data_IF_081530884762
#
_entry.id   IF_081530884762
#
_cell.length_a   1.000
_cell.length_b   1.000
_cell.length_c   1.000
_cell.angle_alpha   90.00
_cell.angle_beta   90.00
_cell.angle_gamma   90.00
#
_symmetry.space_group_name_H-M   'P 1'
#
loop_
_entity.id
_entity.type
_entity.pdbx_description
1 polymer ?
#
# COMPACT_ATOMS: atom_id res chain seq x y z
N UNK A 1 -9.05 1.24 39.05
CA UNK A 1 -8.73 2.96 39.68
C UNK A 1 -9.98 3.57 38.85
N UNK A 2 -10.08 4.77 40.09
CA UNK A 2 -11.17 5.83 39.41
C UNK A 2 -10.70 6.66 38.67
N UNK A 3 -11.94 6.81 37.58
CA UNK A 3 -12.03 7.84 35.93
C UNK A 3 -12.33 8.25 35.88
N UNK A 4 -13.84 8.53 36.87
CA UNK A 4 -14.30 9.44 36.95
C UNK A 4 -14.04 10.85 36.54
N UNK A 5 -12.48 11.53 37.02
CA UNK A 5 -11.71 12.04 36.66
C UNK A 5 -11.43 12.62 34.91
N UNK A 6 -11.66 11.62 34.25
CA UNK A 6 -11.12 11.97 32.99
C UNK A 6 -12.10 12.52 32.25
N UNK A 7 -13.42 12.46 32.82
CA UNK A 7 -14.84 13.59 32.52
C UNK A 7 -14.31 15.03 32.73
N UNK A 8 -14.01 15.28 33.70
CA UNK A 8 -14.11 16.14 34.18
C UNK A 8 -13.55 17.50 33.03
N UNK A 9 -14.20 18.93 33.16
CA UNK A 9 -13.96 19.96 31.38
C UNK A 9 -13.13 20.89 32.50
N UNK A 10 -13.17 20.89 33.47
CA UNK A 10 -11.90 21.99 34.73
C UNK A 10 -10.81 21.16 34.71
N UNK A 11 -9.77 21.40 33.91
CA UNK A 11 -8.81 20.27 34.42
C UNK A 11 -7.04 20.95 34.87
N UNK A 12 -7.70 22.13 35.10
CA UNK A 12 -6.21 23.33 35.39
C UNK A 12 -6.30 23.47 36.89
N UNK A 13 -7.80 23.47 37.26
CA UNK A 13 -8.29 24.23 38.79
C UNK A 13 -8.76 23.16 39.64
N UNK A 14 -9.04 21.63 38.78
CA UNK A 14 -9.62 20.69 39.57
C UNK A 14 -8.71 19.78 40.61
N UNK A 15 -8.76 19.78 41.35
CA UNK A 15 -7.58 19.28 42.21
C UNK A 15 -8.05 17.27 41.82
N UNK A 16 -9.44 16.75 41.71
CA UNK A 16 -9.55 15.75 41.23
C UNK A 16 -8.80 15.22 39.82
N UNK A 17 -9.23 16.47 38.92
CA UNK A 17 -8.38 15.77 37.78
C UNK A 17 -7.21 15.93 38.10
N UNK A 18 -6.29 16.26 38.73
CA UNK A 18 -4.61 16.59 38.84
C UNK A 18 -4.40 15.11 39.75
N UNK A 19 -5.42 14.66 40.67
CA UNK A 19 -5.25 13.60 41.14
C UNK A 19 -5.30 12.40 40.27
N UNK A 20 -6.69 12.13 39.65
CA UNK A 20 -6.34 11.44 38.68
C UNK A 20 -4.95 11.33 37.47
N UNK A 21 -4.88 12.37 37.12
CA UNK A 21 -3.40 12.50 36.17
C UNK A 21 -2.47 11.99 37.27
N UNK A 22 -2.26 11.94 37.75
CA UNK A 22 -0.95 11.77 38.88
C UNK A 22 -0.88 10.64 39.22
N UNK A 23 -2.31 9.68 39.46
CA UNK A 23 -2.32 8.43 39.32
C UNK A 23 -2.28 7.38 38.60
N UNK A 24 -2.77 7.81 36.98
CA UNK A 24 -2.29 7.52 35.92
C UNK A 24 -0.81 7.29 35.57
N UNK A 25 -0.09 8.81 36.08
CA UNK A 25 1.02 8.38 35.16
C UNK A 25 1.72 8.03 36.15
N UNK A 26 1.37 7.71 37.69
CA UNK A 26 2.53 6.79 38.82
C UNK A 26 1.87 5.33 37.77
N UNK A 27 0.85 5.01 37.51
CA UNK A 27 1.05 3.83 37.18
C UNK A 27 1.99 3.33 35.72
N UNK A 28 1.92 4.30 34.88
CA UNK A 28 2.27 4.41 33.33
C UNK A 28 4.10 4.27 33.52
N UNK A 29 4.39 5.08 34.65
CA UNK A 29 5.87 4.60 35.43
C UNK A 29 6.62 3.46 36.05
N UNK A 30 5.31 3.06 36.47
CA UNK A 30 5.95 1.10 37.40
C UNK A 30 5.72 0.42 35.96
N UNK A 31 4.75 0.66 35.06
CA UNK A 31 4.73 -0.44 34.01
C UNK A 31 5.83 -0.20 33.10
N UNK A 32 6.60 1.05 32.63
CA UNK A 32 7.76 1.33 31.80
C UNK A 32 9.15 1.01 31.99
N UNK A 33 9.16 0.26 33.38
CA UNK A 33 10.43 -0.24 33.91
C UNK A 33 12.21 0.39 33.29
N UNK A 34 12.04 1.62 33.96
CA UNK A 34 13.12 2.78 33.63
C UNK A 34 13.28 3.38 32.06
N UNK A 35 11.99 3.15 31.74
CA UNK A 35 12.24 4.16 30.47
C UNK A 35 11.07 5.40 31.03
N UNK A 36 12.04 7.05 30.05
CA UNK A 36 11.65 8.02 30.48
C UNK A 36 10.20 8.23 29.83
N UNK A 37 9.88 7.79 28.71
CA UNK A 37 8.89 7.81 27.93
C UNK A 37 7.78 6.92 27.82
N UNK A 38 6.46 7.40 27.53
CA UNK A 38 5.30 6.37 27.15
C UNK A 38 4.61 6.89 26.43
N UNK A 39 3.98 6.37 26.25
CA UNK A 39 2.43 6.61 25.04
C UNK A 39 1.73 7.60 25.67
N UNK A 40 1.25 8.89 24.33
CA UNK A 40 0.35 10.03 25.53
C UNK A 40 -1.06 9.61 24.81
N UNK A 41 -1.80 9.29 26.13
CA UNK A 41 -3.46 9.12 26.39
C UNK A 41 -4.57 10.33 25.50
N UNK A 42 -3.69 11.30 25.47
CA UNK A 42 -4.08 12.92 25.60
C UNK A 42 -5.37 12.40 24.50
N UNK A 43 -6.27 13.77 24.06
CA UNK A 43 -7.45 13.68 22.67
C UNK A 43 -6.67 13.81 21.21
N UNK A 44 -5.64 14.22 21.17
CA UNK A 44 -4.80 14.49 20.37
C UNK A 44 -4.15 13.59 19.96
N UNK A 45 -3.66 13.09 20.74
CA UNK A 45 -2.27 11.80 20.89
C UNK A 45 -2.81 10.36 20.37
N UNK A 46 -3.85 10.12 21.38
CA UNK A 46 -4.29 8.83 21.10
C UNK A 46 -3.92 7.77 21.37
N UNK A 47 -2.70 7.44 22.36
CA UNK A 47 -1.82 6.66 22.31
C UNK A 47 -1.03 6.54 21.36
N UNK A 48 -0.74 7.10 20.19
CA UNK A 48 0.14 6.75 19.16
C UNK A 48 1.40 7.72 19.15
N UNK A 49 1.76 8.83 19.85
CA UNK A 49 2.85 9.14 20.34
C UNK A 49 3.38 8.67 21.54
N UNK A 50 4.86 8.29 21.51
CA UNK A 50 5.63 7.76 22.56
C UNK A 50 6.45 9.09 22.82
N UNK A 51 6.68 9.94 24.10
CA UNK A 51 6.86 10.96 24.67
C UNK A 51 7.50 10.97 25.52
N UNK A 52 8.19 12.00 26.24
CA UNK A 52 9.13 12.27 27.98
C UNK A 52 7.63 12.65 28.66
N UNK A 53 7.44 11.51 29.78
CA UNK A 53 6.61 11.61 30.86
C UNK A 53 6.36 13.03 31.20
N UNK A 54 6.84 13.94 31.09
CA UNK A 54 6.95 15.30 31.59
C UNK A 54 6.26 16.13 30.22
N UNK A 55 6.23 15.49 29.12
CA UNK A 55 5.16 15.97 27.87
C UNK A 55 3.44 15.33 28.00
N UNK A 56 3.88 14.21 28.82
CA UNK A 56 2.99 13.51 28.62
C UNK A 56 1.42 14.19 29.69
N UNK A 57 2.12 14.64 30.77
CA UNK A 57 1.45 15.13 31.52
C UNK A 57 1.12 16.53 31.48
N UNK A 58 1.94 17.59 30.59
CA UNK A 58 1.62 18.92 29.78
C UNK A 58 0.36 18.89 29.07
N UNK A 59 0.39 17.69 28.31
CA UNK A 59 -0.61 16.97 27.34
C UNK A 59 -1.98 16.78 28.08
N UNK A 60 -1.72 15.97 29.15
CA UNK A 60 -2.75 15.96 30.00
C UNK A 60 -3.95 16.81 30.68
N UNK A 61 -3.01 18.22 31.07
CA UNK A 61 -3.54 18.90 31.42
C UNK A 61 -4.04 19.57 30.27
N UNK A 62 -3.21 20.73 29.24
CA UNK A 62 -3.81 21.63 27.84
C UNK A 62 -4.68 20.60 27.19
N UNK A 63 -4.68 18.98 26.74
CA UNK A 63 -5.39 18.70 25.90
C UNK A 63 -6.58 18.03 26.07
N UNK A 64 -6.36 17.39 27.67
CA UNK A 64 -7.56 16.75 28.14
C UNK A 64 -6.82 14.88 27.77
N UNK A 65 -7.08 13.96 28.79
CA UNK A 65 -7.19 12.42 28.52
C UNK A 65 -8.43 12.01 27.66
N UNK A 66 -7.93 11.12 26.62
CA UNK A 66 -9.21 10.55 25.79
C UNK A 66 -10.16 9.69 26.66
N UNK A 67 -11.38 10.82 26.54
CA UNK A 67 -12.35 9.86 27.56
C UNK A 67 -13.01 8.61 27.08
N UNK A 68 -12.27 8.01 25.87
CA UNK A 68 -12.56 6.56 24.97
C UNK A 68 -11.62 5.46 25.81
N UNK A 69 -10.55 6.05 26.44
CA UNK A 69 -9.18 5.28 26.84
C UNK A 69 -9.40 4.86 28.06
N UNK A 70 -10.48 4.15 28.08
CA UNK A 70 -11.16 3.47 29.14
C UNK A 70 -11.17 2.20 30.15
N UNK A 71 -9.61 2.14 28.88
CA UNK A 71 -9.34 0.52 29.55
C UNK A 71 -7.26 0.93 29.00
N UNK A 72 -6.38 1.46 30.13
CA UNK A 72 -5.25 1.61 30.16
C UNK A 72 -3.99 0.80 29.68
N UNK A 73 -4.77 0.13 28.74
CA UNK A 73 -3.32 -1.64 28.16
C UNK A 73 -2.34 -1.24 27.96
N UNK A 74 -2.20 0.23 27.53
CA UNK A 74 -0.64 0.63 27.17
C UNK A 74 -0.13 1.15 28.64
N UNK A 75 -0.50 1.10 29.23
CA UNK A 75 0.04 1.69 30.92
C UNK A 75 -0.17 0.91 31.94
N UNK A 76 0.03 -0.25 32.08
CA UNK A 76 0.06 -1.55 32.70
C UNK A 76 -1.27 -1.59 33.64
N UNK A 77 -2.37 -1.26 33.36
CA UNK A 77 -3.59 -1.84 33.79
C UNK A 77 -4.19 -2.85 33.49
N UNK A 78 -4.38 -3.85 34.33
CA UNK A 78 -4.33 -5.44 33.65
C UNK A 78 -6.06 -5.37 33.40
N UNK A 79 -6.10 -6.36 32.43
CA UNK A 79 -7.41 -6.38 31.65
C UNK A 79 -8.23 -7.49 32.55
N UNK A 80 -8.89 -6.84 33.25
CA UNK A 80 -10.04 -7.51 33.96
C UNK A 80 -11.27 -7.74 32.93
N UNK A 81 -10.91 -9.17 32.12
CA UNK A 81 -11.83 -10.06 31.30
C UNK A 81 -13.40 -10.20 31.71
N UNK A 82 -14.36 -8.98 31.63
CA UNK A 82 -15.49 -9.53 32.39
C UNK A 82 -15.99 -8.93 30.58
N UNK A 83 -16.35 -10.53 30.30
CA UNK A 83 -17.55 -10.05 29.28
C UNK A 83 -19.20 -9.46 29.40
N UNK A 84 -18.91 -8.83 29.04
CA UNK A 84 -20.26 -7.82 28.84
C UNK A 84 -20.42 -7.20 27.20
N UNK A 85 -21.73 -7.82 26.32
CA UNK A 85 -21.63 -7.58 25.73
C UNK A 85 -22.12 -6.59 25.85
N UNK A 86 -22.48 -5.63 24.80
CA UNK A 86 -23.12 -4.07 24.47
C UNK A 86 -22.12 -2.91 24.83
N UNK A 87 -21.77 -2.83 23.18
CA UNK A 87 -21.82 -1.40 22.40
C UNK A 87 -21.30 -1.75 21.44
N UNK A 88 -22.25 -2.02 20.33
CA UNK A 88 -22.45 -1.89 19.15
C UNK A 88 -21.54 -0.62 18.75
N UNK A 89 -20.33 -0.92 17.76
CA UNK A 89 -20.19 0.52 16.94
C UNK A 89 -19.20 -0.30 15.53
N UNK A 90 -19.61 -1.70 15.54
CA UNK A 90 -19.38 -2.61 14.55
C UNK A 90 -19.61 -2.43 13.38
N UNK A 91 -19.13 -0.95 12.42
CA UNK A 91 -19.34 -0.47 10.94
C UNK A 91 -18.07 -1.62 10.36
N UNK A 92 -17.57 -2.75 11.34
CA UNK A 92 -16.15 -3.63 10.26
C UNK A 92 -16.60 -4.23 9.63
N UNK A 93 -17.94 -4.72 9.53
CA UNK A 93 -18.62 -5.57 8.31
C UNK A 93 -18.76 -5.22 6.64
N UNK A 94 -18.54 -3.99 6.43
CA UNK A 94 -18.73 -3.14 5.18
C UNK A 94 -17.49 -3.14 4.72
N UNK A 95 -16.35 -2.82 5.33
CA UNK A 95 -14.95 -2.99 4.73
C UNK A 95 -14.81 -4.34 3.72
N UNK A 96 -15.18 -5.44 4.52
CA UNK A 96 -15.06 -6.68 3.81
C UNK A 96 -15.50 -7.53 2.94
N UNK A 97 -16.68 -7.02 2.40
CA UNK A 97 -17.35 -7.58 1.08
C UNK A 97 -16.93 -7.03 -0.41
N UNK A 98 -17.38 -5.54 0.00
CA UNK A 98 -16.67 -4.56 -1.28
C UNK A 98 -14.82 -5.36 -2.32
N UNK A 99 -14.19 -5.83 -1.41
CA UNK A 99 -12.99 -6.00 -1.53
C UNK A 99 -12.63 -7.46 -2.52
N UNK A 100 -13.47 -8.25 -2.03
CA UNK A 100 -13.67 -9.66 -2.92
C UNK A 100 -14.26 -9.49 -4.11
N UNK A 101 -15.13 -8.58 -4.70
CA UNK A 101 -15.82 -8.96 -6.01
C UNK A 101 -14.97 -8.07 -6.89
N UNK A 102 -14.05 -7.34 -6.61
CA UNK A 102 -13.06 -6.86 -7.62
C UNK A 102 -12.39 -7.66 -8.29
N UNK A 103 -11.68 -8.71 -7.52
CA UNK A 103 -10.26 -9.41 -7.75
C UNK A 103 -10.74 -10.34 -8.97
N UNK A 104 -12.04 -10.70 -9.44
CA UNK A 104 -12.36 -11.35 -10.68
C UNK A 104 -12.29 -10.67 -12.09
N UNK A 105 -12.65 -9.17 -11.81
CA UNK A 105 -12.62 -8.43 -12.74
C UNK A 105 -11.07 -7.82 -13.05
N UNK A 106 -10.13 -7.70 -11.59
CA UNK A 106 -8.78 -7.58 -12.03
C UNK A 106 -8.32 -8.64 -12.47
N UNK A 107 -8.83 -9.95 -12.61
CA UNK A 107 -8.16 -11.42 -12.50
C UNK A 107 -8.45 -11.17 -14.39
N UNK A 108 -9.17 -10.82 -15.14
CA UNK A 108 -10.09 -10.45 -16.53
C UNK A 108 -8.88 -9.41 -17.05
N UNK A 109 -8.66 -8.53 -16.65
CA UNK A 109 -8.10 -7.41 -16.80
C UNK A 109 -6.47 -7.68 -17.25
N UNK A 110 -6.10 -8.96 -16.17
CA UNK A 110 -4.61 -9.24 -16.67
C UNK A 110 -4.81 -10.21 -17.91
N UNK A 111 -5.71 -10.94 -17.96
CA UNK A 111 -5.90 -11.89 -18.87
C UNK A 111 -5.70 -11.24 -20.22
N UNK A 112 -6.62 -10.14 -20.08
CA UNK A 112 -6.59 -9.46 -21.60
C UNK A 112 -5.43 -8.67 -22.34
N UNK A 113 -4.37 -8.66 -21.20
CA UNK A 113 -3.31 -7.82 -21.33
C UNK A 113 -2.11 -9.27 -21.83
N UNK A 114 -2.20 -10.17 -21.57
CA UNK A 114 -0.86 -11.86 -21.96
C UNK A 114 -1.56 -12.09 -23.05
N UNK A 115 -2.48 -12.12 -23.48
CA UNK A 115 -2.79 -12.07 -24.89
C UNK A 115 -2.45 -11.79 -26.08
N UNK A 116 -2.10 -10.26 -25.98
CA UNK A 116 -1.61 -9.67 -27.15
C UNK A 116 0.81 -9.80 -27.40
N UNK A 117 1.01 -11.14 -27.95
CA UNK A 117 2.04 -11.15 -27.79
C UNK A 117 2.95 -9.83 -28.64
N UNK A 118 3.47 -8.68 -28.40
CA UNK A 118 4.26 -7.75 -28.27
C UNK A 118 5.60 -8.55 -29.02
N UNK A 119 6.31 -8.09 -30.12
CA UNK A 119 7.58 -8.92 -29.70
C UNK A 119 8.17 -8.13 -28.84
N UNK A 120 9.11 -9.11 -28.07
CA UNK A 120 9.91 -8.64 -27.01
C UNK A 120 11.15 -8.10 -27.50
N UNK A 121 10.88 -6.58 -27.31
CA UNK A 121 12.11 -5.53 -28.15
C UNK A 121 13.70 -6.56 -26.91
N UNK A 122 14.34 -7.20 -27.40
CA UNK A 122 15.62 -7.99 -26.75
C UNK A 122 16.35 -6.75 -26.63
N UNK A 123 16.18 -5.95 -25.67
CA UNK A 123 16.91 -4.50 -25.45
C UNK A 123 17.67 -5.02 -23.86
N UNK A 124 18.67 -6.16 -24.06
CA UNK A 124 19.39 -6.74 -23.09
C UNK A 124 19.31 -6.98 -21.46
N UNK A 125 19.12 -7.99 -21.20
CA UNK A 125 19.15 -8.85 -19.55
C UNK A 125 20.71 -8.49 -18.87
N UNK A 126 20.56 -7.70 -17.96
CA UNK A 126 22.03 -7.85 -17.27
C UNK A 126 21.53 -8.54 -16.24
N UNK A 127 21.66 -10.19 -16.55
CA UNK A 127 21.75 -10.63 -15.64
C UNK A 127 22.82 -11.18 -14.22
N UNK A 128 22.44 -10.02 -13.44
CA UNK A 128 23.45 -10.64 -12.01
C UNK A 128 23.21 -11.13 -10.85
N UNK A 129 22.85 -12.38 -10.49
CA UNK A 129 23.24 -12.89 -9.21
C UNK A 129 22.52 -12.47 -8.07
N UNK A 130 21.28 -13.08 -7.78
CA UNK A 130 20.28 -13.01 -6.88
C UNK A 130 18.88 -13.67 -7.20
N UNK A 131 19.36 -14.88 -7.91
CA UNK A 131 18.48 -16.00 -8.07
C UNK A 131 17.68 -16.49 -6.53
N UNK A 132 16.73 -15.84 -6.78
CA UNK A 132 15.28 -16.68 -6.06
C UNK A 132 14.95 -17.36 -7.02
N UNK A 133 14.62 -18.61 -7.25
CA UNK A 133 14.56 -19.47 -8.15
C UNK A 133 13.29 -18.74 -9.03
N UNK A 134 13.37 -18.66 -10.30
CA UNK A 134 12.27 -18.40 -11.11
C UNK A 134 11.12 -19.35 -11.05
N UNK A 135 9.97 -18.86 -10.94
CA UNK A 135 8.64 -19.68 -10.75
C UNK A 135 9.13 -20.70 -11.85
N UNK A 136 8.63 -22.25 -11.69
CA UNK A 136 8.96 -23.11 -12.54
C UNK A 136 8.03 -23.10 -13.72
N UNK A 137 9.11 -23.12 -15.19
CA UNK A 137 8.58 -23.15 -16.09
C UNK A 137 7.39 -23.57 -16.87
N UNK A 138 6.47 -24.18 -15.78
CA UNK A 138 5.73 -25.51 -16.12
C UNK A 138 4.40 -24.91 -16.04
N UNK A 139 3.78 -23.89 -16.04
CA UNK A 139 2.00 -23.26 -15.96
C UNK A 139 1.95 -22.15 -16.82
N UNK A 140 1.31 -22.45 -18.11
CA UNK A 140 0.88 -20.85 -19.10
C UNK A 140 0.01 -20.38 -18.07
N UNK A 141 0.62 -18.52 -18.14
CA UNK A 141 -0.12 -17.95 -17.83
C UNK A 141 -1.74 -18.06 -17.59
N UNK A 142 -2.65 -19.03 -18.55
CA UNK A 142 -4.04 -19.08 -18.57
C UNK A 142 -4.26 -20.41 -17.36
N UNK A 143 -3.25 -21.34 -16.73
CA UNK A 143 -3.12 -21.96 -16.28
C UNK A 143 -3.45 -21.08 -14.55
N UNK A 144 -2.12 -20.18 -14.54
CA UNK A 144 -2.22 -19.56 -13.60
C UNK A 144 -3.58 -18.77 -13.07
N UNK A 145 -4.08 -18.00 -14.07
CA UNK A 145 -5.59 -17.91 -13.86
C UNK A 145 -6.44 -18.42 -13.82
N UNK A 146 -6.51 -19.59 -14.04
CA UNK A 146 -7.74 -20.45 -13.89
C UNK A 146 -7.60 -20.88 -12.35
N UNK A 147 -6.23 -21.32 -11.84
CA UNK A 147 -5.98 -21.93 -10.37
C UNK A 147 -6.49 -20.48 -9.82
N UNK A 148 -6.16 -19.34 -10.02
CA UNK A 148 -6.13 -18.54 -9.27
C UNK A 148 -7.68 -17.96 -8.69
N UNK A 149 -8.55 -18.78 -9.75
CA UNK A 149 -10.11 -18.24 -9.70
C UNK A 149 -10.85 -19.56 -9.20
N UNK A 150 -9.98 -20.59 -8.82
CA UNK A 150 -10.33 -22.25 -8.07
C UNK A 150 -10.93 -21.33 -6.29
N UNK A 151 -11.93 -21.92 -5.97
CA UNK A 151 -12.62 -22.13 -4.91
C UNK A 151 -11.60 -22.11 -3.54
N UNK A 152 -11.38 -21.80 -2.87
CA UNK A 152 -10.35 -21.95 -1.83
C UNK A 152 -10.07 -23.52 -1.22
N UNK A 153 -11.29 -23.84 -1.19
CA UNK A 153 -11.31 -25.31 -0.68
C UNK A 153 -13.02 -25.64 -1.73
N UNK A 154 -13.24 -27.12 -1.75
CA UNK A 154 -14.28 -27.32 -2.25
C UNK A 154 -15.61 -27.10 -1.29
N UNK A 155 -16.56 -25.88 -2.35
CA UNK A 155 -17.94 -25.84 -1.76
C UNK A 155 -17.72 -24.42 -1.00
N UNK A 156 -16.28 -23.57 -0.75
CA UNK A 156 -16.04 -22.42 -0.46
C UNK A 156 -16.76 -20.98 -1.69
N UNK A 157 -17.86 -20.67 -1.62
CA UNK A 157 -18.42 -20.02 -2.36
C UNK A 157 -17.38 -18.16 -2.04
N UNK A 158 -17.03 -18.21 -1.08
CA UNK A 158 -16.78 -16.68 -0.95
C UNK A 158 -15.33 -16.41 -0.99
N UNK A 159 -14.44 -17.38 -1.34
CA UNK A 159 -12.93 -17.02 -1.18
C UNK A 159 -12.71 -17.83 -2.43
N UNK A 160 -12.01 -16.91 -3.15
CA UNK A 160 -11.16 -17.55 -4.51
C UNK A 160 -9.61 -17.85 -3.77
N UNK A 161 -9.26 -18.81 -4.04
CA UNK A 161 -7.22 -19.16 -3.85
C UNK A 161 -6.62 -17.24 -3.87
N UNK A 162 -7.16 -17.19 -4.62
CA UNK A 162 -6.17 -15.55 -5.13
C UNK A 162 -7.05 -14.78 -3.77
N UNK A 163 -8.16 -14.60 -3.60
CA UNK A 163 -8.65 -13.24 -3.07
C UNK A 163 -8.35 -13.98 -1.37
N UNK A 164 -8.60 -15.24 -1.25
CA UNK A 164 -7.75 -15.37 -0.05
C UNK A 164 -5.93 -14.52 -0.01
N UNK A 165 -5.38 -14.70 -0.23
CA UNK A 165 -4.19 -14.84 -0.59
C UNK A 165 -4.01 -13.00 -0.73
N UNK A 166 -4.56 -12.41 -1.03
CA UNK A 166 -4.27 -11.44 -1.32
C UNK A 166 -4.58 -10.66 -0.04
N UNK A 167 -6.13 -11.06 0.12
CA UNK A 167 -6.30 -10.35 1.54
C UNK A 167 -5.46 -10.79 2.85
N UNK A 168 -5.21 -11.64 3.02
CA UNK A 168 -3.83 -12.27 3.93
C UNK A 168 -2.13 -11.65 3.69
N UNK A 169 -1.67 -10.89 2.68
CA UNK A 169 -0.89 -10.67 2.28
C UNK A 169 -0.94 -9.16 2.55
N UNK A 170 -1.85 -8.31 2.19
CA UNK A 170 -2.76 -7.01 2.73
C UNK A 170 -2.88 -7.20 4.56
N UNK A 171 -3.40 -7.92 5.07
CA UNK A 171 -3.29 -7.89 6.73
C UNK A 171 -1.61 -7.63 6.79
N UNK A 172 -0.65 -8.43 6.41
CA UNK A 172 0.48 -8.57 7.04
C UNK A 172 1.05 -7.11 6.47
N UNK A 173 0.63 -7.10 5.76
CA UNK A 173 1.69 -5.55 5.35
C UNK A 173 0.78 -4.05 6.06
N UNK A 174 -0.58 -4.56 6.36
CA UNK A 174 -1.30 -3.38 7.24
C UNK A 174 -0.45 -3.33 8.67
N UNK A 175 -0.44 -4.46 8.93
CA UNK A 175 -0.37 -4.52 10.57
C UNK A 175 1.34 -5.10 10.84
N UNK A 176 2.12 -5.30 9.61
CA UNK A 176 3.65 -5.22 10.18
C UNK A 176 3.76 -6.72 10.24
N UNK A 177 3.59 -7.74 10.00
CA UNK A 177 3.91 -8.59 10.48
C UNK A 177 5.37 -9.38 9.71
N UNK A 178 6.20 -9.83 10.71
CA UNK A 178 6.95 -10.76 10.24
C UNK A 178 6.84 -11.87 9.18
N UNK A 179 7.67 -11.82 7.97
CA UNK A 179 7.97 -13.09 7.20
C UNK A 179 7.68 -14.82 8.08
N UNK A 180 8.14 -14.66 9.29
CA UNK A 180 8.07 -15.74 10.17
C UNK A 180 6.76 -16.01 11.02
N UNK A 181 6.31 -14.77 11.48
CA UNK A 181 4.50 -14.84 11.30
C UNK A 181 3.38 -15.43 10.35
N UNK A 182 4.13 -14.67 9.11
CA UNK A 182 2.57 -15.37 8.65
C UNK A 182 3.01 -16.94 8.42
N UNK A 183 4.27 -17.42 7.90
CA UNK A 183 4.69 -18.82 7.65
C UNK A 183 4.45 -19.24 9.21
N UNK A 184 3.76 -19.36 10.31
CA UNK A 184 3.60 -20.24 11.15
C UNK A 184 2.30 -20.17 11.28
N UNK A 185 1.36 -18.86 10.58
CA UNK A 185 0.03 -19.03 10.55
C UNK A 185 -0.41 -19.66 9.43
N UNK A 186 0.28 -19.69 8.43
CA UNK A 186 -0.06 -20.69 7.25
C UNK A 186 0.07 -22.27 7.75
N UNK A 187 1.08 -22.58 8.54
CA UNK A 187 1.47 -23.44 8.70
C UNK A 187 -0.15 -23.85 10.03
N UNK A 188 -0.51 -22.99 10.43
CA UNK A 188 -1.74 -23.40 11.32
C UNK A 188 -2.68 -23.90 10.51
N UNK A 189 -3.12 -22.83 9.77
CA UNK A 189 -4.37 -23.09 8.53
C UNK A 189 -4.25 -23.84 8.11
N UNK A 190 -3.25 -24.49 7.12
CA UNK A 190 -3.04 -25.47 6.76
C UNK A 190 -3.51 -27.02 7.67
N UNK A 191 -2.90 -27.02 8.88
CA UNK A 191 -3.61 -27.98 9.77
C UNK A 191 -4.94 -28.19 10.00
N UNK A 192 -5.57 -26.91 9.81
CA UNK A 192 -6.85 -26.93 10.28
C UNK A 192 -7.56 -27.16 9.00
N UNK A 193 -7.18 -26.68 7.40
CA UNK A 193 -8.35 -26.72 6.69
C UNK A 193 -6.99 -27.38 5.77
N UNK A 194 -6.88 -29.12 5.62
CA UNK A 194 -5.97 -30.09 4.77
C UNK A 194 -6.48 -29.75 3.72
N UNK A 195 -7.82 -29.33 2.98
CA UNK A 195 -8.36 -29.62 2.01
C UNK A 195 -8.60 -28.16 1.64
N UNK A 196 -7.75 -27.14 1.73
CA UNK A 196 -7.62 -25.95 1.19
C UNK A 196 -6.60 -25.76 0.51
N UNK A 197 -6.53 -25.13 -0.73
CA UNK A 197 -5.54 -24.73 -1.56
C UNK A 197 -4.66 -23.56 -1.32
N UNK A 198 -3.66 -23.51 -0.10
CA UNK A 198 -3.51 -22.84 0.65
C UNK A 198 -1.72 -22.97 0.42
N UNK A 199 -0.86 -21.48 0.08
CA UNK A 199 0.68 -21.45 -0.09
C UNK A 199 0.78 -21.83 0.91
N UNK A 200 1.85 -22.74 1.19
CA UNK A 200 2.84 -23.45 2.32
C UNK A 200 3.83 -22.10 2.76
N UNK A 201 4.15 -20.87 2.27
CA UNK A 201 5.02 -20.32 3.00
C UNK A 201 4.85 -18.44 2.06
N UNK A 202 5.25 -17.74 2.87
CA UNK A 202 5.21 -16.18 2.30
C UNK A 202 5.45 -16.23 0.74
N UNK A 203 6.78 -16.69 0.90
CA UNK A 203 7.40 -16.65 -0.70
C UNK A 203 6.71 -16.94 -1.86
N UNK A 204 5.72 -18.59 -1.68
CA UNK A 204 4.94 -18.55 -2.23
C UNK A 204 3.88 -18.35 -2.44
N UNK A 205 3.31 -17.14 -1.56
CA UNK A 205 2.02 -16.23 -1.75
C UNK A 205 2.60 -15.72 -2.63
N UNK A 206 3.77 -14.93 -2.41
CA UNK A 206 4.36 -13.93 -3.56
C UNK A 206 4.83 -14.56 -4.84
N UNK A 207 4.85 -15.76 -4.84
CA UNK A 207 4.79 -16.24 -6.26
C UNK A 207 3.94 -16.08 -7.09
N UNK A 208 2.51 -16.49 -6.50
CA UNK A 208 1.27 -16.36 -7.31
C UNK A 208 0.67 -15.12 -7.75
N UNK A 209 1.17 -14.24 -6.75
CA UNK A 209 1.20 -12.57 -7.07
C UNK A 209 2.09 -12.46 -8.10
N UNK A 210 3.41 -12.60 -8.69
CA UNK A 210 4.44 -12.04 -9.53
C UNK A 210 3.75 -12.83 -10.83
N UNK A 211 3.24 -14.42 -10.44
CA UNK A 211 2.61 -15.21 -12.10
C UNK A 211 1.55 -14.78 -12.69
N UNK A 212 0.68 -14.04 -11.86
CA UNK A 212 -0.32 -13.07 -12.21
C UNK A 212 -0.03 -11.74 -12.69
N UNK A 213 1.61 -11.42 -13.41
CA UNK A 213 1.44 -10.04 -13.58
C UNK A 213 1.74 -9.16 -13.14
N UNK A 214 1.86 -8.85 -11.53
CA UNK A 214 1.76 -8.38 -10.75
C UNK A 214 3.58 -7.75 -10.19
N UNK A 215 4.10 -7.89 -11.22
CA UNK A 215 5.63 -7.20 -10.95
C UNK A 215 6.45 -6.27 -11.38
N UNK A 216 7.01 -5.62 -11.15
CA UNK A 216 7.74 -4.64 -11.36
C UNK A 216 9.44 -4.59 -11.88
N UNK A 217 10.12 -3.52 -12.58
CA UNK A 217 11.04 -4.22 -12.96
C UNK A 217 12.04 -2.52 -11.78
N UNK A 218 13.20 -3.11 -11.44
CA UNK A 218 13.94 -2.70 -10.65
C UNK A 218 15.09 -1.86 -11.32
N UNK A 219 15.17 -0.62 -11.37
CA UNK A 219 16.31 0.34 -12.18
C UNK A 219 17.13 0.87 -10.96
N UNK A 220 18.28 0.56 -11.52
CA UNK A 220 19.46 1.38 -10.30
C UNK A 220 19.11 2.64 -10.51
N UNK A 221 19.23 3.30 -9.43
CA UNK A 221 19.32 5.23 -9.08
C UNK A 221 20.27 5.49 -8.48
N UNK A 222 20.99 6.96 -9.17
CA UNK A 222 22.06 7.71 -8.56
C UNK A 222 21.58 8.19 -7.05
N UNK A 223 22.34 7.88 -6.10
CA UNK A 223 22.09 8.37 -4.49
C UNK A 223 20.97 9.55 -4.36
N UNK A 224 21.87 10.51 -5.48
CA UNK A 224 21.81 12.11 -5.42
C UNK A 224 20.76 11.80 -6.71
N UNK A 225 20.08 11.10 -7.43
CA UNK A 225 19.03 11.37 -8.30
C UNK A 225 19.39 12.02 -9.47
N UNK A 226 20.21 12.08 -9.76
CA UNK A 226 21.28 12.65 -10.93
C UNK A 226 20.73 11.81 -12.17
N UNK A 227 20.59 10.37 -12.49
CA UNK A 227 20.31 9.53 -13.34
C UNK A 227 20.21 8.17 -12.97
N UNK A 228 19.36 7.29 -14.04
CA UNK A 228 18.69 5.97 -13.80
C UNK A 228 20.46 5.47 -14.45
N UNK A 229 20.53 4.75 -13.48
CA UNK A 229 21.41 3.42 -14.64
C UNK A 229 20.65 2.30 -15.35
N UNK A 230 19.92 3.22 -16.60
CA UNK A 230 19.20 2.71 -17.38
C UNK A 230 19.93 2.42 -18.76
N UNK A 231 19.23 1.98 -19.77
CA UNK A 231 19.31 1.94 -21.00
C UNK A 231 21.55 2.34 -21.21
N UNK A 232 21.69 3.47 -21.97
CA UNK A 232 22.92 3.59 -22.43
C UNK A 232 24.16 3.65 -20.72
N UNK A 233 22.98 4.01 -19.57
CA UNK A 233 24.27 4.22 -18.35
C UNK A 233 23.66 2.33 -17.08
N UNK A 234 23.14 1.77 -18.15
CA UNK A 234 22.80 0.39 -16.98
C UNK A 234 24.16 -0.44 -16.88
N UNK A 235 25.10 -0.27 -17.56
CA UNK A 235 26.71 -0.94 -17.10
C UNK A 235 27.43 0.07 -16.61
N UNK A 236 27.19 1.44 -15.83
CA UNK A 236 27.88 2.24 -15.16
C UNK A 236 27.82 1.96 -13.95
N UNK A 237 29.44 2.13 -13.23
CA UNK A 237 29.23 1.71 -11.55
C UNK A 237 29.20 2.97 -10.69
N UNK A 238 29.63 4.13 -11.41
CA UNK A 238 29.19 5.00 -10.63
C UNK A 238 28.08 6.02 -11.90
N UNK A 239 27.82 7.49 -11.04
CA UNK A 239 26.87 8.11 -11.58
C UNK A 239 27.91 8.87 -12.61
N UNK A 240 27.98 9.05 -14.04
CA UNK A 240 28.90 10.21 -14.75
C UNK A 240 28.64 11.78 -14.32
N UNK A 241 27.59 12.11 -13.85
CA UNK A 241 27.44 13.59 -12.89
C UNK A 241 27.89 14.09 -11.64
N UNK A 242 27.81 12.82 -10.44
CA UNK A 242 28.36 13.44 -9.61
C UNK A 242 29.21 12.64 -9.04
N UNK A 243 29.69 11.55 -9.59
CA UNK A 243 30.58 10.40 -9.00
C UNK A 243 30.37 9.62 -8.06
N UNK A 244 29.33 9.56 -7.93
CA UNK A 244 28.76 8.83 -6.54
C UNK A 244 28.45 7.22 -7.29
N UNK A 245 28.83 6.59 -6.07
CA UNK A 245 29.17 4.78 -6.62
C UNK A 245 27.37 4.24 -6.57
N UNK A 246 27.44 3.39 -7.75
CA UNK A 246 26.00 2.88 -7.81
C UNK A 246 25.56 1.73 -6.52
N UNK A 247 27.07 1.72 -5.74
CA UNK A 247 26.74 0.36 -4.51
C UNK A 247 26.56 1.21 -3.68
N UNK A 248 26.49 0.42 -2.47
CA UNK A 248 26.54 0.23 -0.85
C UNK A 248 28.39 0.37 -0.87
N UNK A 249 28.51 0.54 -0.32
CA UNK A 249 30.12 0.52 0.01
C UNK A 249 30.68 -0.87 1.52
N UNK A 250 31.06 -2.21 1.45
CA UNK A 250 30.72 -3.39 2.67
C UNK A 250 31.85 -4.08 1.98
N UNK A 251 32.34 -4.15 3.58
CA UNK A 251 33.50 -5.21 3.30
C UNK A 251 33.48 -6.64 3.32
N UNK A 252 32.14 -7.17 3.91
CA UNK A 252 32.18 -8.51 3.29
C UNK A 252 31.59 -8.86 2.51
N UNK A 253 32.06 -9.29 1.16
CA UNK A 253 31.37 -9.92 -0.07
C UNK A 253 30.88 -11.18 0.15
N UNK A 254 29.66 -11.32 -0.70
CA UNK A 254 28.71 -12.00 -1.70
C UNK A 254 28.45 -11.12 -2.60
N UNK A 255 27.57 -10.72 -2.06
CA UNK A 255 26.70 -9.60 -3.24
C UNK A 255 26.86 -7.92 -3.73
N UNK A 256 26.53 -7.53 -4.55
CA UNK A 256 26.61 -6.11 -4.88
C UNK A 256 25.39 -5.19 -4.57
N UNK A 257 25.07 -4.72 -3.53
CA UNK A 257 23.75 -3.98 -3.14
C UNK A 257 23.69 -3.02 -3.96
N UNK A 258 22.90 -2.19 -4.38
CA UNK A 258 22.27 -1.08 -5.12
C UNK A 258 22.71 0.18 -4.08
N UNK A 259 22.68 1.42 -3.99
CA UNK A 259 22.53 2.60 -3.06
C UNK A 259 20.92 2.86 -3.67
N UNK A 260 19.88 2.74 -4.17
CA UNK A 260 19.07 3.85 -4.44
C UNK A 260 18.08 2.54 -5.60
N UNK A 261 17.09 2.30 -5.18
CA UNK A 261 16.31 1.45 -6.92
C UNK A 261 14.80 2.18 -6.61
N UNK A 262 14.61 2.41 -8.60
CA UNK A 262 13.34 3.03 -8.70
C UNK A 262 12.64 1.81 -8.84
N UNK A 263 11.24 1.19 -8.59
CA UNK A 263 10.56 0.38 -8.86
C UNK A 263 9.53 0.83 -9.91
N UNK A 264 9.59 0.55 -11.12
CA UNK A 264 9.06 0.63 -12.32
C UNK A 264 8.03 -0.25 -12.80
N UNK A 265 6.85 0.18 -13.14
CA UNK A 265 6.07 -0.61 -13.61
C UNK A 265 5.57 -0.25 -15.16
N UNK A 266 5.87 -1.06 -15.89
CA UNK A 266 5.27 -0.94 -17.42
C UNK A 266 4.44 -0.14 -17.95
N UNK A 267 4.29 0.83 -18.32
CA UNK A 267 3.36 1.82 -18.66
C UNK A 267 2.41 1.27 -19.85
N UNK A 268 3.44 0.75 -20.62
CA UNK A 268 2.76 -0.13 -22.17
C UNK A 268 1.42 -0.88 -22.09
N UNK A 269 2.18 -1.85 -21.21
CA UNK A 269 0.91 -2.76 -21.07
C UNK A 269 -0.19 -2.76 -20.12
N UNK A 270 0.08 -1.77 -19.22
CA UNK A 270 -1.32 -1.44 -18.31
C UNK A 270 -2.05 -0.25 -19.10
N UNK A 271 -1.60 0.66 -20.57
CA UNK A 271 -2.48 1.40 -20.98
C UNK A 271 -3.23 0.02 -22.41
N UNK A 272 -2.38 -0.62 -22.62
CA UNK A 272 -3.44 -1.95 -23.54
C UNK A 272 -4.50 -2.58 -22.73
N UNK A 273 -4.43 -2.29 -21.47
CA UNK A 273 -5.45 -3.59 -20.61
C UNK A 273 -6.47 -2.35 -20.44
N UNK A 274 -6.55 -1.19 -20.61
CA UNK A 274 -7.17 -0.49 -20.81
C UNK A 274 -8.39 -0.27 -21.93
N UNK A 275 -8.23 -0.82 -22.80
CA UNK A 275 -8.67 -1.06 -24.34
C UNK A 275 -9.21 -2.36 -24.73
N UNK A 276 -8.88 -3.38 -23.56
CA UNK A 276 -9.71 -4.58 -24.14
C UNK A 276 -11.00 -5.05 -23.45
N UNK A 277 -11.19 -4.61 -22.41
CA UNK A 277 -12.62 -4.83 -21.94
C UNK A 277 -13.62 -3.32 -22.99
N UNK A 278 -14.09 -4.16 -23.48
CA UNK A 278 -15.13 -3.15 -24.86
C UNK A 278 -15.70 -1.95 -23.89
N UNK A 279 -16.38 -2.44 -22.72
CA UNK A 279 -16.99 -0.81 -21.59
C UNK A 279 -15.52 -0.14 -21.38
N UNK A 280 -14.24 -0.87 -20.83
CA UNK A 280 -13.22 0.63 -20.69
C UNK A 280 -12.74 1.41 -21.52
N UNK A 281 -13.03 0.78 -22.93
CA UNK A 281 -12.06 1.05 -24.30
C UNK A 281 -13.19 2.27 -24.77
N UNK A 282 -14.28 2.25 -24.48
CA UNK A 282 -15.69 3.17 -24.50
C UNK A 282 -15.58 4.41 -23.15
N UNK A 283 -14.99 3.93 -22.85
CA UNK A 283 -14.85 5.29 -21.57
C UNK A 283 -13.56 5.93 -21.76
N UNK A 284 -12.27 4.96 -22.70
CA UNK A 284 -11.27 5.64 -22.34
C UNK A 284 -11.44 6.71 -23.91
N UNK A 285 -12.49 6.21 -24.87
CA UNK A 285 -12.61 7.18 -26.37
C UNK A 285 -13.81 8.45 -25.74
N UNK A 286 -14.28 8.52 -24.61
CA UNK A 286 -15.51 9.12 -24.50
C UNK A 286 -15.25 10.83 -24.71
N UNK A 287 -14.48 11.26 -24.18
CA UNK A 287 -13.42 12.29 -24.29
C UNK A 287 -13.74 13.11 -25.25
N UNK A 288 -14.03 12.39 -26.67
CA UNK A 288 -14.03 12.55 -27.59
C UNK A 288 -15.28 12.76 -28.81
N UNK A 289 -15.37 10.94 -28.24
CA UNK A 289 -16.73 10.43 -28.85
C UNK A 289 -18.21 11.00 -28.55
N UNK A 290 -18.21 11.08 -27.64
CA UNK A 290 -19.12 11.14 -26.76
C UNK A 290 -19.39 12.60 -25.81
N UNK A 291 -18.38 13.20 -25.34
CA UNK A 291 -18.49 14.35 -24.78
C UNK A 291 -19.17 15.40 -25.45
N UNK A 292 -20.24 15.89 -24.84
CA UNK A 292 -20.86 17.22 -24.93
C UNK A 292 -19.96 18.36 -25.74
N UNK A 293 -19.98 18.82 -26.78
CA UNK A 293 -19.31 20.17 -27.39
C UNK A 293 -19.96 21.48 -27.60
N UNK A 294 -19.62 22.37 -26.57
CA UNK A 294 -20.44 23.69 -26.60
C UNK A 294 -21.12 24.46 -25.17
N UNK A 295 -20.99 23.66 -24.59
CA UNK A 295 -21.78 23.95 -22.96
C UNK A 295 -20.59 24.92 -21.95
N UNK A 296 -20.69 25.87 -21.48
CA UNK A 296 -20.05 26.43 -20.79
C UNK A 296 -19.43 26.06 -19.08
N UNK A 297 -19.78 24.59 -18.92
CA UNK A 297 -19.54 23.59 -18.07
C UNK A 297 -18.39 22.82 -18.26
N UNK A 298 -17.61 22.41 -17.03
CA UNK A 298 -15.99 21.91 -17.29
C UNK A 298 -16.43 20.69 -16.41
N UNK A 299 -16.30 19.52 -17.41
CA UNK A 299 -17.15 18.30 -17.11
C UNK A 299 -16.12 16.93 -17.20
N UNK A 300 -14.77 17.52 -17.87
CA UNK A 300 -14.01 16.41 -17.74
C UNK A 300 -12.29 17.16 -18.41
N UNK A 301 -11.71 16.32 -18.17
CA UNK A 301 -10.52 17.72 -18.37
C UNK A 301 -10.39 18.07 -19.72
N UNK A 302 -10.86 17.59 -20.42
CA UNK A 302 -10.63 17.95 -22.25
C UNK A 302 -11.53 19.13 -22.34
N UNK A 303 -12.33 19.47 -21.19
CA UNK A 303 -12.51 20.59 -21.12
C UNK A 303 -11.89 21.55 -21.28
N UNK A 304 -10.91 21.73 -20.61
CA UNK A 304 -9.74 22.64 -19.65
C UNK A 304 -8.98 22.96 -21.13
N UNK A 305 -8.62 24.88 -21.31
CA UNK A 305 -7.87 25.49 -22.18
C UNK A 305 -6.71 24.79 -22.09
N UNK A 306 -6.08 24.06 -21.20
CA UNK A 306 -4.77 23.00 -21.84
C UNK A 306 -4.47 22.29 -22.55
N UNK A 307 -5.61 20.90 -22.57
CA UNK A 307 -6.24 20.24 -23.48
C UNK A 307 -6.18 20.67 -24.97
N UNK A 308 -7.30 21.82 -24.90
CA UNK A 308 -7.77 22.37 -26.38
C UNK A 308 -6.48 22.77 -27.36
N UNK A 309 -5.40 23.77 -26.30
CA UNK A 309 -4.33 24.28 -26.74
C UNK A 309 -3.53 23.71 -27.57
N UNK A 310 -3.33 22.00 -26.69
CA UNK A 310 -2.62 20.41 -26.76
C UNK A 310 -3.00 20.16 -28.06
N UNK A 311 -4.68 20.37 -28.21
CA UNK A 311 -5.27 19.18 -29.94
C UNK A 311 -4.77 20.52 -30.99
N UNK A 312 -4.58 21.53 -30.79
CA UNK A 312 -4.40 22.59 -31.54
C UNK A 312 -3.25 22.55 -32.58
N UNK A 313 -2.03 22.30 -31.24
CA UNK A 313 -0.54 22.04 -31.64
C UNK A 313 -0.30 20.83 -31.62
N UNK A 314 -0.89 19.69 -31.69
CA UNK A 314 -0.92 18.29 -31.61
C UNK A 314 -2.19 17.60 -32.96
N UNK A 315 -2.37 18.55 -33.92
CA UNK A 315 -3.82 17.81 -34.76
C UNK A 315 -3.66 15.86 -34.94
N UNK A 316 -2.38 15.90 -35.20
CA UNK A 316 -2.22 14.03 -35.42
C UNK A 316 -2.29 13.60 -34.33
N UNK A 317 -2.28 13.94 -32.95
CA UNK A 317 -2.80 12.97 -32.10
C UNK A 317 -4.02 13.26 -31.62
N UNK A 318 -4.63 14.55 -31.38
CA UNK A 318 -6.43 14.83 -30.98
C UNK A 318 -6.62 13.90 -32.12
N UNK A 319 -6.08 13.85 -33.36
CA UNK A 319 -7.38 12.77 -34.26
C UNK A 319 -7.98 11.26 -34.04
N UNK A 320 -6.96 10.88 -33.38
CA UNK A 320 -7.01 9.47 -32.80
C UNK A 320 -7.81 9.54 -31.57
N UNK A 321 -9.16 8.98 -31.01
CA UNK A 321 -9.77 8.68 -29.64
C UNK A 321 -8.90 8.00 -28.72
N UNK A 322 -8.64 7.16 -29.21
CA UNK A 322 -7.56 6.19 -28.22
C UNK A 322 -6.26 6.65 -28.15
N UNK A 323 -5.13 7.75 -27.97
CA UNK A 323 -4.67 8.65 -27.48
C UNK A 323 -4.88 8.83 -26.40
N UNK A 324 -3.94 8.35 -25.53
CA UNK A 324 -4.27 8.53 -23.84
C UNK A 324 -3.42 9.66 -23.51
N UNK A 325 -4.18 10.50 -22.79
CA UNK A 325 -3.71 11.47 -21.67
C UNK A 325 -3.61 11.03 -20.38
N UNK A 326 -1.99 11.48 -19.74
CA UNK A 326 -2.21 10.98 -18.32
C UNK A 326 -1.75 12.49 -17.54
N UNK A 327 -2.18 12.65 -16.66
CA UNK A 327 -2.01 13.18 -15.45
C UNK A 327 -1.07 12.37 -14.59
N UNK A 328 0.18 13.49 -14.48
CA UNK A 328 1.19 12.82 -13.62
C UNK A 328 1.25 14.03 -12.02
N UNK A 329 1.55 12.42 -11.20
CA UNK A 329 1.44 13.45 -9.84
C UNK A 329 2.60 12.82 -8.93
N UNK A 330 3.22 13.39 -8.99
CA UNK A 330 4.49 13.40 -7.87
C UNK A 330 4.94 13.98 -6.15
N UNK A 331 3.56 14.33 -6.09
CA UNK A 331 2.89 14.74 -4.74
C UNK A 331 1.57 14.20 -4.59
N UNK A 332 1.40 13.04 -4.31
CA UNK A 332 -0.15 12.57 -4.57
C UNK A 332 -0.55 11.83 -2.84
N UNK A 333 0.50 11.72 -1.72
CA UNK A 333 0.67 11.27 -0.65
C UNK A 333 1.12 11.90 0.44
N UNK A 334 -0.15 12.60 0.99
CA UNK A 334 -0.62 13.64 2.21
C UNK A 334 -0.37 12.89 3.48
N UNK A 335 0.99 12.59 4.17
CA UNK A 335 1.00 11.88 5.31
C UNK A 335 0.67 13.28 6.19
N UNK A 336 -0.51 13.70 6.42
CA UNK A 336 -0.31 14.55 7.69
C UNK A 336 -1.43 13.64 8.92
N UNK A 337 -1.05 12.55 8.49
CA UNK A 337 -0.48 12.03 9.65
C UNK A 337 1.40 12.32 10.18
N UNK A 338 1.94 13.14 10.82
CA UNK A 338 3.26 13.89 11.16
C UNK A 338 3.06 12.50 12.15
N UNK A 339 3.18 11.26 12.11
CA UNK A 339 3.51 10.01 12.86
C UNK A 339 3.68 8.75 11.89
N UNK A 340 3.96 9.17 10.63
CA UNK A 340 4.12 7.87 9.78
C UNK A 340 5.73 7.91 9.99
N UNK A 341 5.66 6.76 10.05
CA UNK A 341 7.35 6.03 10.13
C UNK A 341 7.65 6.85 8.76
N UNK A 342 9.43 7.05 8.30
CA UNK A 342 9.74 7.84 7.28
C UNK A 342 9.86 6.85 6.32
N UNK A 343 8.88 7.39 5.50
CA UNK A 343 8.76 6.90 3.92
C UNK A 343 9.78 6.61 3.01
N UNK A 344 11.15 5.35 3.03
CA UNK A 344 11.79 5.65 1.73
C UNK A 344 11.36 5.47 0.46
N UNK A 345 10.26 5.73 0.64
CA UNK A 345 9.88 5.82 -1.04
C UNK A 345 9.53 7.27 -1.63
N UNK A 346 9.27 7.57 -2.53
CA UNK A 346 8.71 8.58 -3.02
C UNK A 346 7.79 8.09 -4.24
N UNK A 347 6.62 7.89 -4.31
CA UNK A 347 5.67 7.66 -5.79
C UNK A 347 5.71 8.42 -6.61
N UNK A 348 5.59 8.40 -7.84
CA UNK A 348 4.96 8.94 -9.11
C UNK A 348 3.72 8.34 -9.79
N UNK A 349 2.50 8.91 -9.81
CA UNK A 349 1.53 8.40 -10.15
C UNK A 349 1.05 8.69 -11.40
N UNK A 350 0.40 7.81 -12.43
CA UNK A 350 -0.01 8.20 -13.69
C UNK A 350 -1.15 7.93 -13.40
N UNK A 351 -2.27 9.17 -14.07
CA UNK A 351 -3.46 8.92 -13.94
C UNK A 351 -4.05 9.15 -15.67
N UNK A 352 -4.96 7.98 -16.12
CA UNK A 352 -5.35 8.19 -17.71
C UNK A 352 -6.25 9.37 -17.27
N UNK A 353 -6.05 10.74 -17.59
CA UNK A 353 -7.44 11.50 -18.05
C UNK A 353 -7.92 11.43 -19.14
N UNK A 354 -7.86 10.45 -19.91
CA UNK A 354 -8.76 10.16 -21.25
C UNK A 354 -10.13 8.98 -20.93
N UNK A 355 -9.93 8.67 -19.17
CA UNK A 355 -11.27 7.92 -19.07
C UNK A 355 -12.70 8.72 -18.30
N UNK A 356 -13.71 8.43 -18.98
CA UNK A 356 -14.83 8.86 -18.18
C UNK A 356 -14.90 7.90 -17.27
N UNK A 357 -15.03 8.53 -15.62
CA UNK A 357 -14.88 7.64 -14.23
C UNK A 357 -16.72 7.53 -13.47
#
# INVERSE_FOLDING_TARGET
MDKSWMNLTDRLRSPAYADGVNAFLTLARNHSQGSDRIRCPCRSCCNNLFLPIRIVETHLFLIGINPNYTHWIFHGEEETRRFNDDDDDSNTADYADEYIDDMNHMLDDIRASTSFDVPQDHGNPLATSGEIPDPSPSSSFDQLLEDARRPLFAGCTKFSKLSFIVKLLHIKTLDGWSIKSFDMLLSLLWSAFPDAELPHSYEESRSLERGLGFNYHKIHACPNDCILFWKENANLDECPKCKASRWVPNTHKAHRIPQKVLRHFPLKPRLQRLFVSAKIAENMRWHKEQRPTGEAILRHPADSESWKRFDEKHSWFAQDARNVRLGMSSDGFNPFNNMAKPYSIWPVILVPYSIWL
#
